data_IF_729852313482
#
_entry.id   IF_729852313482
#
_cell.length_a   1.000
_cell.length_b   1.000
_cell.length_c   1.000
_cell.angle_alpha   90.00
_cell.angle_beta   90.00
_cell.angle_gamma   90.00
#
_symmetry.space_group_name_H-M   'P 1'
#
loop_
_entity.id
_entity.type
_entity.pdbx_description
1 polymer ?
#
# COMPACT_ATOMS: atom_id res chain seq x y z
N UNK A 1 -12.91 -7.63 13.52
CA UNK A 1 -11.45 -7.50 13.00
C UNK A 1 -10.76 -6.22 12.45
N UNK A 2 -9.69 -5.70 12.55
CA UNK A 2 -8.94 -4.72 11.95
C UNK A 2 -9.44 -4.22 10.75
N UNK A 3 -9.90 -2.81 10.53
CA UNK A 3 -10.52 -2.11 9.29
C UNK A 3 -8.85 -2.46 7.79
N UNK A 4 -7.81 -2.12 8.43
CA UNK A 4 -6.58 -2.42 7.82
C UNK A 4 -6.05 -2.72 8.38
N UNK A 5 -4.43 -3.32 7.52
CA UNK A 5 -3.39 -4.05 8.25
C UNK A 5 -2.61 -3.03 9.56
N UNK A 6 -2.02 -3.37 10.89
CA UNK A 6 -1.54 -2.74 11.61
C UNK A 6 -1.35 -1.32 11.53
N UNK A 7 0.00 -1.29 10.71
CA UNK A 7 1.05 -0.06 10.19
C UNK A 7 -0.25 0.71 9.25
N UNK A 8 -1.65 0.23 8.93
CA UNK A 8 -1.88 1.61 8.17
C UNK A 8 -3.10 2.48 9.28
N UNK A 9 -3.25 1.49 9.89
CA UNK A 9 -3.89 2.11 11.79
C UNK A 9 -3.03 3.09 12.18
N UNK A 10 -2.00 2.30 12.76
CA UNK A 10 -1.02 3.07 13.68
C UNK A 10 -0.35 4.24 12.86
N UNK A 11 -0.44 4.75 11.43
CA UNK A 11 -0.19 5.96 10.47
C UNK A 11 -1.31 7.01 10.48
N UNK A 12 -2.18 6.26 10.16
CA UNK A 12 -3.81 6.80 10.52
C UNK A 12 -3.59 7.67 11.71
N UNK A 13 -3.88 7.18 13.22
CA UNK A 13 -4.04 7.55 14.30
C UNK A 13 -2.38 8.78 14.30
N UNK A 14 -1.49 8.63 13.95
CA UNK A 14 -0.40 9.57 14.41
C UNK A 14 -1.03 10.98 13.52
N UNK A 15 -1.44 10.34 11.61
CA UNK A 15 -1.53 11.69 10.84
C UNK A 15 -2.36 12.36 11.86
N UNK A 16 -3.84 12.04 11.95
CA UNK A 16 -5.15 11.99 12.45
C UNK A 16 -4.89 13.48 13.69
N UNK A 17 -3.83 13.10 14.49
CA UNK A 17 -3.95 14.02 15.60
C UNK A 17 -2.96 15.18 15.45
N UNK A 18 -2.46 15.47 13.83
CA UNK A 18 -1.17 16.35 13.72
C UNK A 18 -1.46 17.39 12.80
N UNK A 19 -1.85 16.62 11.53
CA UNK A 19 -2.17 16.95 10.36
C UNK A 19 -3.10 18.58 10.44
N UNK A 20 -3.32 19.79 10.44
CA UNK A 20 -3.76 20.93 9.79
C UNK A 20 -4.91 20.67 8.75
N UNK A 21 -5.69 21.21 8.31
CA UNK A 21 -6.74 21.31 7.44
C UNK A 21 -6.69 20.76 6.00
N UNK A 22 -5.02 21.30 5.40
CA UNK A 22 -4.89 21.08 4.28
C UNK A 22 -4.05 19.70 4.09
N UNK A 23 -3.16 19.07 4.97
CA UNK A 23 -2.58 17.70 5.44
C UNK A 23 -4.03 17.05 5.42
N UNK A 24 -5.46 17.50 6.34
CA UNK A 24 -6.33 16.24 6.43
C UNK A 24 -6.86 16.52 5.12
N UNK A 25 -7.66 17.47 4.35
CA UNK A 25 -7.36 17.09 2.99
C UNK A 25 -6.97 16.27 2.18
N UNK A 26 -5.93 16.07 2.62
CA UNK A 26 -4.88 15.59 1.39
C UNK A 26 -5.07 13.96 2.46
N UNK A 27 -5.06 13.75 3.37
CA UNK A 27 -5.38 12.17 4.08
C UNK A 27 -6.66 12.08 3.37
N UNK A 28 -7.77 12.89 3.01
CA UNK A 28 -8.76 11.97 2.64
C UNK A 28 -9.04 11.75 1.34
N UNK A 29 -8.07 12.65 0.58
CA UNK A 29 -8.50 12.45 -1.05
C UNK A 29 -7.29 11.38 -1.51
N UNK A 30 -6.35 10.47 -0.13
CA UNK A 30 -5.79 9.72 -0.28
C UNK A 30 -6.30 8.46 0.87
N UNK A 31 -7.26 8.65 0.79
CA UNK A 31 -7.87 7.44 2.03
C UNK A 31 -7.57 6.23 1.40
N UNK A 32 -6.95 5.45 2.29
CA UNK A 32 -6.45 3.43 2.54
C UNK A 32 -8.11 2.70 2.16
N UNK A 33 -7.36 1.74 1.31
CA UNK A 33 -8.52 1.29 0.67
C UNK A 33 -8.47 -0.11 0.73
N UNK A 34 -9.39 -1.17 0.89
CA UNK A 34 -9.05 -2.66 1.00
C UNK A 34 -8.77 -3.00 -0.28
N UNK A 35 -7.91 -3.38 -0.86
CA UNK A 35 -8.02 -4.19 -2.44
C UNK A 35 -7.43 -5.63 -2.82
N UNK A 36 -8.34 -5.65 -4.23
CA UNK A 36 -7.84 -7.04 -4.37
C UNK A 36 -7.37 -6.89 -6.05
N UNK A 37 -5.53 -7.30 -5.77
CA UNK A 37 -5.30 -7.25 -6.82
C UNK A 37 -5.02 -9.01 -7.61
N UNK A 38 -5.12 -9.08 -9.15
CA UNK A 38 -4.35 -10.36 -9.85
C UNK A 38 -3.22 -10.34 -9.91
N UNK A 39 -2.46 -11.49 -9.46
CA UNK A 39 -0.83 -11.36 -9.68
C UNK A 39 -0.81 -12.84 -10.64
N UNK A 40 0.46 -12.79 -11.49
CA UNK A 40 1.03 -14.27 -12.09
C UNK A 40 2.17 -14.96 -11.20
N UNK A 41 2.03 -16.07 -10.79
CA UNK A 41 3.09 -16.55 -10.48
C UNK A 41 3.73 -17.68 -11.14
N UNK A 42 4.41 -17.91 -11.72
CA UNK A 42 4.88 -19.29 -12.44
C UNK A 42 6.29 -19.41 -11.47
N UNK A 43 6.57 -20.90 -12.08
CA UNK A 43 7.74 -21.45 -11.14
C UNK A 43 7.09 -23.41 -11.24
N UNK A 44 8.99 -23.78 -11.59
CA UNK A 44 8.47 -25.13 -11.97
C UNK A 44 7.82 -25.65 -13.14
N UNK A 45 7.99 -25.18 -14.27
CA UNK A 45 7.01 -25.67 -15.33
C UNK A 45 5.43 -25.37 -15.19
N UNK A 46 5.00 -24.97 -13.97
CA UNK A 46 3.52 -24.42 -13.81
C UNK A 46 3.92 -22.79 -13.90
N UNK A 47 2.15 -22.42 -13.93
CA UNK A 47 1.57 -21.23 -14.58
C UNK A 47 0.13 -20.67 -13.69
N UNK A 48 0.20 -19.79 -12.50
CA UNK A 48 -0.91 -19.88 -11.88
C UNK A 48 -1.31 -18.68 -11.86
N UNK A 49 -2.60 -18.04 -12.07
CA UNK A 49 -3.19 -16.49 -11.67
C UNK A 49 -3.27 -17.04 -9.92
N UNK A 50 -3.16 -15.89 -9.09
CA UNK A 50 -3.69 -15.94 -7.41
C UNK A 50 -4.43 -14.07 -7.11
N UNK A 51 -4.80 -14.41 -5.92
CA UNK A 51 -5.17 -12.95 -5.73
C UNK A 51 -4.47 -12.54 -4.37
N UNK A 52 -3.99 -11.48 -4.43
CA UNK A 52 -3.68 -10.59 -3.26
C UNK A 52 -4.79 -9.65 -2.72
N UNK A 53 -5.10 -9.78 -1.43
CA UNK A 53 -5.47 -8.64 -0.81
C UNK A 53 -4.51 -7.63 -0.36
N UNK A 54 -5.00 -6.34 -0.18
CA UNK A 54 -3.79 -5.03 0.06
C UNK A 54 -4.27 -4.31 0.40
N UNK A 55 -3.65 -3.43 1.58
CA UNK A 55 -4.29 -1.87 1.52
C UNK A 55 -3.52 -0.63 0.64
N UNK A 56 -4.75 -0.25 -0.81
CA UNK A 56 -4.34 0.57 -1.78
C UNK A 56 -4.47 2.54 -1.43
N UNK A 57 -4.16 2.90 -1.77
CA UNK A 57 -5.11 4.38 -2.14
C UNK A 57 -6.48 4.81 -3.29
N UNK A 58 -7.31 5.36 -2.96
CA UNK A 58 -8.47 5.56 -3.27
C UNK A 58 -8.10 6.32 -4.73
N UNK A 59 -7.09 7.18 -4.45
CA UNK A 59 -6.61 8.29 -5.42
C UNK A 59 -5.67 7.66 -6.60
N UNK A 60 -4.47 7.00 -5.99
CA UNK A 60 -3.18 6.41 -6.86
C UNK A 60 -3.14 4.39 -7.03
N UNK A 61 -3.99 3.94 -6.56
CA UNK A 61 -4.00 2.49 -6.78
C UNK A 61 -5.66 2.24 -7.77
N UNK A 62 -5.56 3.06 -9.00
CA UNK A 62 -5.92 1.89 -9.82
C UNK A 62 -6.09 0.89 -11.03
N UNK A 63 -6.93 -0.01 -10.32
CA UNK A 63 -6.68 -1.40 -10.80
C UNK A 63 -7.80 -1.31 -11.92
N UNK A 64 -7.39 -1.27 -13.20
CA UNK A 64 -8.22 -1.02 -15.03
C UNK A 64 -9.50 -2.39 -14.16
N UNK A 65 -11.04 -1.98 -14.44
CA UNK A 65 -11.73 -3.20 -14.49
C UNK A 65 -11.24 -3.92 -15.61
N UNK A 66 -11.31 -6.05 -15.61
CA UNK A 66 -10.89 -6.90 -15.93
C UNK A 66 -9.57 -6.96 -15.97
N UNK A 67 -8.70 -6.47 -15.46
CA UNK A 67 -7.28 -7.60 -15.47
C UNK A 67 -7.48 -9.04 -14.25
N UNK A 68 -8.27 -9.37 -14.89
CA UNK A 68 -8.07 -10.82 -14.29
C UNK A 68 -7.90 -11.98 -15.41
N UNK A 69 -6.68 -11.48 -16.15
CA UNK A 69 -6.54 -12.05 -17.37
C UNK A 69 -4.95 -11.82 -17.54
N UNK A 70 -4.52 -13.11 -18.55
CA UNK A 70 -2.98 -13.23 -19.13
C UNK A 70 -2.67 -12.13 -19.76
N UNK A 71 -3.00 -10.71 -20.06
CA UNK A 71 -2.75 -9.66 -21.13
C UNK A 71 -1.91 -9.22 -19.88
N UNK A 72 -1.92 -8.86 -18.72
CA UNK A 72 -1.55 -8.18 -18.13
C UNK A 72 -0.35 -9.10 -17.23
N UNK A 73 0.88 -9.61 -17.19
CA UNK A 73 1.10 -10.50 -16.50
C UNK A 73 1.80 -9.88 -15.23
N UNK A 74 1.41 -8.36 -15.45
CA UNK A 74 2.49 -7.48 -14.14
C UNK A 74 1.50 -6.19 -13.89
N UNK A 75 0.75 -5.86 -13.32
CA UNK A 75 0.13 -4.79 -13.06
C UNK A 75 0.91 -4.03 -11.43
N UNK A 76 1.96 -3.10 -11.76
CA UNK A 76 2.25 -2.50 -10.53
C UNK A 76 1.04 -1.55 -10.02
N UNK A 77 0.43 -1.79 -8.57
CA UNK A 77 -0.14 -0.95 -7.91
C UNK A 77 0.18 -0.30 -6.61
N UNK A 78 0.40 0.71 -6.15
CA UNK A 78 0.82 1.38 -5.20
C UNK A 78 0.00 0.39 -4.11
N UNK A 79 1.04 0.37 -2.99
CA UNK A 79 0.42 0.13 -1.67
C UNK A 79 -0.58 1.47 -0.78
N UNK A 80 -0.59 2.06 -0.04
CA UNK A 80 -1.05 2.66 1.03
C UNK A 80 0.15 2.54 1.96
N UNK A 81 0.90 3.53 2.79
CA UNK A 81 0.69 4.95 2.01
C UNK A 81 1.53 5.44 1.52
N UNK A 82 0.41 5.43 0.22
CA UNK A 82 1.47 6.86 -0.93
C UNK A 82 2.21 7.67 -0.97
N UNK A 83 2.76 8.07 -1.49
CA UNK A 83 3.96 9.31 -2.14
C UNK A 83 3.59 10.08 -1.31
N UNK A 84 2.39 10.73 -1.65
CA UNK A 84 1.28 11.92 -1.18
C UNK A 84 1.34 11.71 0.69
N UNK A 85 0.59 10.82 1.00
CA UNK A 85 1.00 10.49 2.61
C UNK A 85 2.04 10.36 3.34
N UNK A 86 3.22 9.41 2.44
CA UNK A 86 4.28 9.66 2.86
C UNK A 86 5.01 11.00 3.21
N UNK A 87 4.99 11.96 2.06
CA UNK A 87 5.61 13.13 2.60
C UNK A 87 4.54 13.70 3.68
N UNK A 88 3.57 13.78 4.10
CA UNK A 88 2.72 14.54 4.81
C UNK A 88 3.02 13.48 6.33
N UNK A 89 3.62 12.63 6.52
CA UNK A 89 4.14 12.11 7.57
C UNK A 89 5.68 12.64 7.71
N UNK A 90 6.55 12.79 6.53
CA UNK A 90 7.83 12.89 6.86
C UNK A 90 7.67 14.27 7.57
N UNK A 91 6.78 14.99 7.10
CA UNK A 91 6.86 16.87 7.98
C UNK A 91 7.01 16.58 9.74
N UNK A 92 6.40 15.00 9.92
CA UNK A 92 6.31 14.79 11.55
C UNK A 92 7.85 13.74 12.27
N UNK A 93 8.72 13.80 10.89
CA UNK A 93 9.96 12.37 11.38
C UNK A 93 10.64 12.83 12.64
N UNK A 94 10.88 14.09 13.66
CA UNK A 94 11.77 14.31 14.58
C UNK A 94 10.45 14.14 15.64
N UNK A 95 9.29 13.89 15.41
CA UNK A 95 8.64 13.34 16.61
C UNK A 95 8.87 11.85 17.10
N UNK A 96 8.84 11.61 18.38
CA UNK A 96 9.31 10.33 19.57
C UNK A 96 8.17 9.22 19.14
N UNK A 97 7.42 9.67 18.20
CA UNK A 97 6.31 8.51 18.12
C UNK A 97 6.17 8.14 16.34
N UNK A 98 6.75 9.00 15.85
CA UNK A 98 7.20 8.83 14.13
C UNK A 98 8.54 7.24 14.18
N UNK A 99 7.02 6.52 13.30
CA UNK A 99 7.72 5.08 12.99
C UNK A 99 8.22 5.04 11.43
N UNK A 100 9.21 4.98 11.29
CA UNK A 100 9.90 4.85 10.04
C UNK A 100 9.73 3.26 9.51
N UNK A 101 8.83 2.81 9.90
CA UNK A 101 8.13 1.63 9.57
C UNK A 101 7.11 1.40 9.00
N UNK A 102 6.70 2.89 8.52
CA UNK A 102 5.57 3.33 7.95
C UNK A 102 5.72 3.00 6.44
N UNK A 103 6.76 2.51 5.73
CA UNK A 103 7.40 2.81 4.68
C UNK A 103 7.04 1.54 3.82
N UNK A 104 6.03 1.85 3.14
CA UNK A 104 5.80 0.75 2.27
C UNK A 104 7.37 -0.06 1.26
N UNK A 105 8.04 0.31 1.99
CA UNK A 105 9.71 -0.49 1.00
C UNK A 105 9.58 -2.05 1.09
N UNK A 106 8.53 -2.70 2.36
CA UNK A 106 8.04 -3.97 2.96
C UNK A 106 6.83 -4.17 2.00
N UNK A 107 5.85 -2.96 1.12
CA UNK A 107 4.30 -3.32 0.63
C UNK A 107 4.75 -3.74 -1.22
N UNK A 108 4.80 -5.16 -0.49
CA UNK A 108 4.89 -6.22 -1.90
C UNK A 108 3.93 -5.04 -3.20
N UNK A 109 4.81 -4.97 -4.55
CA UNK A 109 4.17 -4.91 -5.76
C UNK A 109 3.11 -5.53 -5.99
N UNK A 110 2.29 -5.80 -6.20
CA UNK A 110 1.01 -6.86 -5.97
C UNK A 110 0.54 -7.20 -7.71
N UNK A 111 2.18 -7.87 -7.94
CA UNK A 111 2.48 -7.58 -9.33
C UNK A 111 3.73 -8.72 -9.82
N UNK A 112 4.16 -9.84 -8.93
CA UNK A 112 4.78 -11.31 -8.85
C UNK A 112 6.00 -10.92 -8.47
N UNK A 113 6.59 -9.72 -7.67
CA UNK A 113 7.99 -10.23 -7.16
C UNK A 113 8.04 -9.43 -5.95
N UNK A 114 8.67 -11.02 -4.68
CA UNK A 114 8.92 -10.63 -3.71
C UNK A 114 10.24 -10.06 -3.68
N UNK A 115 10.19 -9.33 -3.32
CA UNK A 115 11.82 -9.00 -3.03
C UNK A 115 11.47 -8.26 -1.03
N UNK A 116 11.86 -9.38 -0.15
CA UNK A 116 12.32 -9.05 1.01
C UNK A 116 12.54 -10.45 1.80
N UNK A 117 13.85 -11.19 1.47
CA UNK A 117 14.80 -11.88 2.58
C UNK A 117 14.19 -11.04 4.17
N UNK A 118 13.56 -11.12 5.02
CA UNK A 118 14.00 -10.64 6.02
C UNK A 118 14.69 -12.13 6.45
N UNK A 119 16.34 -11.62 6.62
CA UNK A 119 16.78 -12.33 7.38
C UNK A 119 16.99 -11.06 8.98
N UNK A 120 16.69 -12.13 9.87
CA UNK A 120 17.06 -11.56 11.38
C UNK A 120 18.73 -11.81 11.77
#
# INVERSE_FOLDING_TARGET
MPRYDRFVEELLDFLLTRVDEDGLARLVAHEPRRMHAAYFEGGGGRAETRGMCFTGCTACSRIPPYTLFLDYGRIDVPAWPCEPVRELALRFADAPDYCTGWRPEGAVFASGRLIHEARF
#
